data_IF_294114128923
#
_entry.id   IF_294114128923
#
_cell.length_a   1.000
_cell.length_b   1.000
_cell.length_c   1.000
_cell.angle_alpha   90.00
_cell.angle_beta   90.00
_cell.angle_gamma   90.00
#
_symmetry.space_group_name_H-M   'P 1'
#
loop_
_entity.id
_entity.type
_entity.pdbx_description
1 polymer ?
#
# COMPACT_ATOMS: atom_id res chain seq x y z
N UNK A 1 -0.64 26.61 7.83
CA UNK A 1 -1.46 26.06 6.76
C UNK A 1 -0.49 26.72 5.22
N UNK A 2 0.38 25.83 4.35
CA UNK A 2 0.99 26.43 3.72
C UNK A 2 0.59 25.93 2.15
N UNK A 3 0.25 26.51 0.60
CA UNK A 3 -0.17 25.80 -0.33
C UNK A 3 0.62 26.11 -0.95
N UNK A 4 1.56 25.41 -1.77
CA UNK A 4 2.94 25.56 -3.41
C UNK A 4 2.44 24.73 -3.96
N UNK A 5 2.32 25.62 -4.94
CA UNK A 5 1.66 24.91 -6.50
C UNK A 5 3.33 24.70 -6.93
N UNK A 6 3.63 23.10 -7.57
CA UNK A 6 4.76 22.89 -8.21
C UNK A 6 4.54 22.99 -9.36
N UNK A 7 3.92 22.28 -10.01
CA UNK A 7 3.42 22.39 -11.18
C UNK A 7 2.03 22.82 -11.78
N UNK A 8 2.06 24.02 -12.77
CA UNK A 8 0.63 24.47 -12.98
C UNK A 8 0.04 24.55 -14.56
N UNK A 9 0.34 23.30 -15.25
CA UNK A 9 0.78 23.15 -16.85
C UNK A 9 -0.36 21.84 -16.78
N UNK A 10 -0.19 21.28 -17.74
CA UNK A 10 -0.73 19.81 -18.62
C UNK A 10 0.10 19.36 -18.41
N UNK A 11 -0.02 18.12 -19.20
CA UNK A 11 0.62 17.12 -20.54
C UNK A 11 1.64 17.65 -21.47
N UNK A 12 1.05 19.11 -21.89
CA UNK A 12 1.88 19.78 -22.94
C UNK A 12 2.93 20.70 -22.74
N UNK A 13 4.09 20.39 -23.25
CA UNK A 13 5.14 20.42 -22.69
C UNK A 13 5.34 22.41 -22.69
N UNK A 14 5.99 23.07 -21.62
CA UNK A 14 6.41 23.93 -21.10
C UNK A 14 7.46 24.78 -20.79
N UNK A 15 8.22 25.57 -21.50
CA UNK A 15 9.57 25.70 -20.56
C UNK A 15 9.12 26.98 -19.22
N UNK A 16 7.91 27.36 -19.51
CA UNK A 16 7.36 27.74 -18.07
C UNK A 16 6.39 27.26 -16.87
N UNK A 17 6.05 26.08 -17.42
CA UNK A 17 5.10 25.63 -16.24
C UNK A 17 5.09 24.04 -16.44
N UNK A 18 5.58 23.79 -14.84
CA UNK A 18 5.62 21.69 -15.04
C UNK A 18 3.94 21.27 -15.12
N UNK A 19 4.01 19.73 -15.31
CA UNK A 19 2.62 19.14 -15.03
C UNK A 19 2.35 19.18 -13.62
N UNK A 20 0.61 19.02 -13.59
CA UNK A 20 -0.34 19.41 -12.45
C UNK A 20 0.89 19.13 -11.18
N UNK A 21 0.74 19.89 -10.17
CA UNK A 21 1.28 19.15 -8.81
C UNK A 21 0.98 20.36 -7.75
N UNK A 22 -0.06 19.83 -6.48
CA UNK A 22 0.23 21.02 -5.81
C UNK A 22 0.88 20.13 -4.01
N UNK A 23 1.57 20.61 -3.44
CA UNK A 23 1.81 20.32 -2.10
C UNK A 23 1.27 21.13 -0.90
N UNK A 24 0.52 20.03 -0.19
CA UNK A 24 0.10 21.22 0.93
C UNK A 24 0.90 21.40 2.17
N UNK A 25 1.45 21.67 2.91
CA UNK A 25 2.21 21.55 4.34
C UNK A 25 1.29 22.23 5.41
N UNK A 26 0.85 20.96 6.47
CA UNK A 26 0.37 21.62 7.34
C UNK A 26 0.66 20.40 9.32
N UNK A 27 0.55 21.07 10.04
CA UNK A 27 0.67 19.95 10.99
C UNK A 27 2.12 19.34 11.07
N UNK A 28 2.64 19.59 10.79
CA UNK A 28 4.30 18.84 10.35
C UNK A 28 3.94 17.86 9.53
N UNK A 29 2.89 17.47 8.32
CA UNK A 29 3.12 16.74 7.33
C UNK A 29 2.85 17.37 5.87
N UNK A 30 3.69 16.70 4.88
CA UNK A 30 3.77 17.00 3.70
C UNK A 30 2.84 16.55 3.17
N UNK A 31 1.53 16.78 2.16
CA UNK A 31 0.40 15.78 1.88
C UNK A 31 0.82 16.47 0.00
N UNK A 32 0.87 15.77 -1.15
CA UNK A 32 1.34 16.01 -2.79
C UNK A 32 0.07 16.13 -3.29
N UNK A 33 -0.27 16.74 -3.82
CA UNK A 33 -1.83 16.44 -4.83
C UNK A 33 -1.59 16.41 -5.92
N UNK A 34 -1.20 15.35 -6.67
CA UNK A 34 -0.99 14.45 -8.25
C UNK A 34 0.35 14.89 -8.23
N UNK A 35 1.11 14.12 -9.03
CA UNK A 35 2.57 14.30 -9.40
C UNK A 35 3.26 13.71 -10.67
N UNK A 36 2.86 14.68 -11.73
CA UNK A 36 3.11 14.79 -13.05
C UNK A 36 4.54 14.99 -13.30
N UNK A 37 4.91 14.44 -14.34
CA UNK A 37 6.13 14.21 -15.02
C UNK A 37 7.03 15.99 -14.58
N UNK A 38 8.45 15.57 -13.68
CA UNK A 38 9.40 16.12 -13.47
C UNK A 38 9.09 17.09 -11.90
N UNK A 39 7.49 16.08 -11.23
CA UNK A 39 7.65 17.18 -10.27
C UNK A 39 8.35 16.61 -8.95
N UNK A 40 9.30 15.86 -9.36
CA UNK A 40 10.09 15.61 -8.10
C UNK A 40 11.30 16.24 -8.26
N UNK A 41 11.89 16.88 -9.45
CA UNK A 41 12.90 17.96 -9.31
C UNK A 41 12.36 18.89 -8.83
N UNK A 42 11.00 20.03 -9.22
CA UNK A 42 10.46 20.69 -9.35
C UNK A 42 9.80 21.12 -7.58
N UNK A 43 9.57 19.93 -6.98
CA UNK A 43 9.97 20.01 -5.52
C UNK A 43 11.02 20.75 -4.58
N UNK A 44 12.65 20.40 -5.27
CA UNK A 44 13.58 20.56 -5.11
C UNK A 44 13.87 21.95 -4.98
N UNK A 45 13.35 23.00 -6.24
CA UNK A 45 13.39 23.89 -6.59
C UNK A 45 12.64 25.45 -5.79
N UNK A 46 11.63 24.03 -5.07
CA UNK A 46 10.61 24.99 -3.86
C UNK A 46 10.99 24.90 -2.24
N UNK A 47 12.21 24.18 -2.26
CA UNK A 47 12.98 23.57 -0.68
C UNK A 47 12.01 22.21 -0.16
N UNK A 48 11.82 21.85 -1.05
CA UNK A 48 11.01 20.16 -0.59
C UNK A 48 11.70 19.32 -0.93
N UNK A 49 11.55 18.18 -0.44
CA UNK A 49 12.62 16.83 -0.85
C UNK A 49 11.54 15.67 -1.01
N UNK A 50 11.80 14.79 -1.66
CA UNK A 50 10.56 14.19 -2.10
C UNK A 50 10.39 13.30 -0.62
N UNK A 51 11.61 12.89 0.05
CA UNK A 51 11.22 12.23 0.97
C UNK A 51 10.68 12.28 2.62
N UNK A 52 9.93 13.61 2.19
CA UNK A 52 9.64 14.48 3.61
C UNK A 52 7.96 14.25 2.77
N UNK A 53 7.50 13.93 2.19
CA UNK A 53 6.15 13.75 1.61
C UNK A 53 5.43 12.61 2.23
N UNK A 54 4.44 12.93 2.80
CA UNK A 54 3.46 11.74 3.80
C UNK A 54 2.95 11.18 2.93
N UNK A 55 2.13 11.92 2.44
CA UNK A 55 0.56 10.97 1.29
C UNK A 55 0.69 11.72 -0.23
N UNK A 56 0.84 10.91 -0.93
CA UNK A 56 0.31 11.36 -2.10
C UNK A 56 -0.99 11.11 -2.85
N UNK A 57 -1.73 12.67 -3.03
CA UNK A 57 -3.12 11.41 -3.65
C UNK A 57 -2.92 12.08 -4.99
N UNK A 58 -3.57 11.13 -5.48
CA UNK A 58 -3.82 10.82 -7.19
C UNK A 58 -5.13 11.26 -7.76
N UNK A 59 -5.23 12.27 -8.59
CA UNK A 59 -6.41 12.77 -8.69
C UNK A 59 -6.99 11.12 -10.15
N UNK A 60 -6.37 11.13 -10.86
CA UNK A 60 -6.40 10.71 -12.14
C UNK A 60 -5.56 10.01 -12.60
N UNK A 61 -5.21 9.21 -13.55
CA UNK A 61 -4.85 8.04 -14.08
C UNK A 61 -4.06 8.69 -15.91
N UNK A 62 -4.31 10.52 -15.85
CA UNK A 62 -3.79 10.82 -16.98
C UNK A 62 -2.28 11.19 -16.79
N UNK A 63 -1.38 10.64 -17.97
CA UNK A 63 0.33 10.63 -17.64
C UNK A 63 0.62 11.81 -16.82
N UNK A 64 0.01 12.98 -17.34
CA UNK A 64 0.42 14.69 -16.59
C UNK A 64 0.05 14.49 -15.23
N UNK A 65 -0.67 13.87 -14.40
CA UNK A 65 -0.48 13.54 -13.06
C UNK A 65 -0.49 12.46 -11.93
N UNK A 66 0.32 11.71 -12.72
CA UNK A 66 1.28 10.35 -12.49
C UNK A 66 2.10 10.02 -12.84
N UNK A 67 3.22 10.89 -13.86
CA UNK A 67 4.30 10.56 -14.74
C UNK A 67 5.17 10.36 -13.90
N UNK A 68 5.46 11.14 -13.07
CA UNK A 68 6.72 10.68 -11.61
C UNK A 68 6.25 9.98 -10.50
N UNK A 69 5.07 8.83 -10.36
CA UNK A 69 5.10 7.61 -9.53
C UNK A 69 5.95 7.23 -9.91
N UNK A 70 6.16 6.62 -11.11
CA UNK A 70 7.42 5.82 -11.01
C UNK A 70 8.98 5.88 -10.67
N UNK A 71 9.27 6.64 -10.94
CA UNK A 71 10.22 7.45 -10.44
C UNK A 71 10.57 7.59 -9.11
N UNK A 72 9.85 8.01 -8.52
CA UNK A 72 9.24 8.26 -6.76
C UNK A 72 9.56 6.66 -6.34
N UNK A 73 8.66 6.20 -6.86
CA UNK A 73 8.69 4.34 -6.05
C UNK A 73 9.92 3.84 -6.37
N UNK A 74 10.75 4.35 -6.96
CA UNK A 74 12.36 3.75 -7.50
C UNK A 74 13.36 4.61 -6.29
N UNK A 75 13.25 6.20 -6.26
CA UNK A 75 13.75 7.15 -5.57
C UNK A 75 13.66 6.37 -3.83
N UNK A 76 12.60 6.08 -3.45
CA UNK A 76 12.02 5.95 -2.23
C UNK A 76 12.56 4.54 -1.52
N UNK A 77 12.84 3.75 -2.84
CA UNK A 77 12.50 2.56 -2.28
C UNK A 77 11.82 1.77 -1.48
N UNK A 78 10.46 2.54 -1.91
CA UNK A 78 9.45 1.87 -1.56
C UNK A 78 8.99 1.06 -0.92
N UNK A 79 8.18 0.48 0.51
CA UNK A 79 7.91 -0.50 1.20
C UNK A 79 6.43 -0.57 0.71
N UNK A 80 5.77 -1.52 0.43
CA UNK A 80 3.93 -1.88 0.50
C UNK A 80 3.66 -2.49 1.24
N UNK A 81 2.55 -2.43 1.84
CA UNK A 81 1.49 -3.00 2.66
C UNK A 81 0.66 -3.07 1.99
N UNK A 82 -0.02 -4.53 1.98
CA UNK A 82 -1.97 -4.82 1.58
C UNK A 82 -2.51 -4.87 2.63
N UNK A 83 -3.88 -4.69 2.99
CA UNK A 83 -5.08 -5.11 3.50
C UNK A 83 -5.93 -5.64 3.32
N UNK A 84 -6.16 -6.47 3.60
CA UNK A 84 -7.47 -7.07 2.63
C UNK A 84 -8.69 -6.62 2.92
N UNK A 85 -9.11 -5.99 4.13
CA UNK A 85 -10.39 -6.14 4.55
C UNK A 85 -10.82 -7.38 4.88
N UNK A 86 -12.53 -7.46 5.17
CA UNK A 86 -13.04 -8.81 4.75
C UNK A 86 -13.69 -9.07 3.72
N UNK A 87 -12.75 -10.06 3.04
CA UNK A 87 -13.10 -10.67 1.74
C UNK A 87 -13.24 -12.54 1.43
N UNK A 88 -13.97 -13.16 0.31
CA UNK A 88 -13.67 -14.00 0.52
C UNK A 88 -12.41 -14.54 -1.10
N UNK A 89 -12.34 -15.60 -1.29
CA UNK A 89 -10.86 -15.62 -2.28
C UNK A 89 -11.23 -14.99 -3.50
N UNK A 90 -10.33 -14.02 -3.90
CA UNK A 90 -10.03 -12.82 -4.71
C UNK A 90 -9.06 -12.55 -5.52
N UNK A 91 -8.97 -12.88 -6.40
CA UNK A 91 -7.56 -13.20 -7.53
C UNK A 91 -7.35 -11.49 -7.78
N UNK A 92 -8.21 -10.34 -7.60
CA UNK A 92 -7.93 -8.92 -7.42
C UNK A 92 -7.03 -8.69 -6.35
N UNK A 93 -7.44 -9.21 -5.30
CA UNK A 93 -6.68 -9.18 -4.29
C UNK A 93 -4.92 -10.26 -4.22
N UNK A 94 -5.10 -10.97 -4.88
CA UNK A 94 -3.42 -11.93 -5.19
C UNK A 94 -3.07 -10.76 -5.97
N UNK A 95 -3.42 -10.28 -6.86
CA UNK A 95 -3.03 -9.05 -8.25
C UNK A 95 -2.40 -7.81 -7.24
N UNK A 96 -3.59 -7.61 -5.95
CA UNK A 96 -2.68 -6.18 -5.51
C UNK A 96 -1.81 -6.64 -4.44
N UNK A 97 -1.77 -7.56 -4.10
CA UNK A 97 -0.62 -7.79 -3.15
C UNK A 97 0.59 -8.64 -3.69
N UNK A 98 0.69 -8.92 -5.22
CA UNK A 98 1.61 -9.06 -5.68
C UNK A 98 3.08 -8.20 -5.28
N UNK A 99 4.09 -8.25 -4.91
CA UNK A 99 5.24 -7.57 -4.80
C UNK A 99 4.95 -6.87 -3.56
N UNK A 100 4.40 -6.50 -2.89
CA UNK A 100 4.42 -6.23 -1.66
C UNK A 100 5.13 -6.37 -0.52
N UNK A 101 5.91 -6.18 0.48
CA UNK A 101 6.43 -6.18 1.56
C UNK A 101 5.62 -6.91 2.60
N UNK A 102 4.49 -6.46 3.07
CA UNK A 102 3.84 -7.20 3.96
C UNK A 102 2.09 -7.28 3.41
N UNK A 103 1.59 -8.23 3.35
CA UNK A 103 0.06 -8.80 3.40
C UNK A 103 -0.58 -8.66 4.72
N UNK A 104 -1.60 -8.25 5.10
CA UNK A 104 -2.22 -8.02 6.71
C UNK A 104 -3.95 -8.78 5.65
N UNK A 105 -3.93 -10.53 5.88
CA UNK A 105 -5.27 -11.12 5.58
C UNK A 105 -5.90 -11.36 6.57
N UNK A 106 -7.25 -11.37 6.05
CA UNK A 106 -8.19 -11.96 7.31
C UNK A 106 -8.29 -13.13 7.22
N UNK A 107 -8.34 -14.35 8.15
CA UNK A 107 -9.08 -15.55 8.61
C UNK A 107 -9.69 -15.72 9.34
N UNK A 108 -10.72 -15.16 9.23
CA UNK A 108 -11.86 -15.54 10.51
C UNK A 108 -12.46 -16.34 10.64
N UNK A 109 -12.32 -18.09 10.03
CA UNK A 109 -13.38 -18.65 11.22
C UNK A 109 -12.38 -19.75 10.55
N UNK A 110 -12.16 -20.98 11.44
CA UNK A 110 -11.75 -22.36 11.17
C UNK A 110 -12.62 -23.26 9.89
N UNK A 111 -14.16 -22.89 9.71
CA UNK A 111 -14.91 -23.21 8.87
C UNK A 111 -15.64 -22.22 8.27
N UNK A 112 -15.22 -23.11 6.59
CA UNK A 112 -15.79 -21.68 6.05
C UNK A 112 -16.71 -21.35 6.05
N UNK A 113 -17.53 -19.91 5.86
CA UNK A 113 -18.16 -18.88 5.97
C UNK A 113 -18.50 -17.86 4.76
N UNK A 114 -19.44 -17.35 3.59
CA UNK A 114 -19.37 -16.99 2.79
C UNK A 114 -18.63 -15.44 2.97
N UNK A 115 -17.68 -15.29 2.30
CA UNK A 115 -17.48 -13.75 2.39
C UNK A 115 -16.06 -13.48 3.17
N UNK A 116 -15.46 -14.60 3.88
CA UNK A 116 -14.54 -14.87 4.48
C UNK A 116 -13.58 -15.85 4.32
N UNK A 117 -12.43 -16.06 4.74
CA UNK A 117 -10.89 -17.20 4.26
C UNK A 117 -11.13 -17.77 5.86
N UNK A 118 -10.89 -19.05 5.39
CA UNK A 118 -10.32 -20.00 6.46
C UNK A 118 -9.11 -19.78 6.92
N UNK A 119 -8.21 -19.93 7.69
CA UNK A 119 -6.71 -19.81 8.22
C UNK A 119 -6.25 -20.63 6.71
N UNK A 120 -6.15 -21.98 6.29
CA UNK A 120 -5.50 -22.21 5.17
C UNK A 120 -6.12 -21.87 3.70
N UNK A 121 -7.12 -21.14 3.77
CA UNK A 121 -7.17 -20.74 2.26
C UNK A 121 -6.91 -19.58 2.19
N UNK A 122 -6.22 -18.73 3.64
CA UNK A 122 -5.42 -17.75 3.81
C UNK A 122 -3.96 -17.40 3.36
N UNK A 123 -3.54 -18.76 3.80
CA UNK A 123 -1.77 -19.66 3.43
C UNK A 123 -2.30 -19.75 1.68
N UNK A 124 -2.88 -20.38 1.39
CA UNK A 124 -3.04 -20.66 -0.09
C UNK A 124 -3.23 -19.46 -0.51
N UNK A 125 -3.97 -18.38 -0.71
CA UNK A 125 -3.90 -17.03 -0.81
C UNK A 125 -2.51 -16.31 -0.92
N UNK A 126 -2.14 -16.46 0.42
CA UNK A 126 -0.81 -15.33 0.22
C UNK A 126 0.15 -16.31 -0.25
N UNK A 127 0.52 -17.55 -1.08
CA UNK A 127 1.31 -18.14 -1.68
C UNK A 127 1.64 -18.16 -2.99
N UNK A 128 -0.23 -17.85 -3.21
CA UNK A 128 -0.05 -16.99 -5.04
C UNK A 128 0.77 -15.67 -4.78
N UNK A 129 0.57 -15.07 -4.14
CA UNK A 129 0.98 -13.65 -3.93
C UNK A 129 2.65 -13.74 -3.85
N UNK A 130 3.10 -14.58 -3.42
CA UNK A 130 4.65 -14.39 -3.18
C UNK A 130 5.16 -13.37 -2.46
N UNK A 131 4.06 -12.38 -1.65
CA UNK A 131 4.52 -11.71 -0.03
C UNK A 131 5.53 -12.14 0.89
N UNK A 132 6.52 -11.78 1.10
CA UNK A 132 7.50 -12.45 1.97
C UNK A 132 6.94 -12.61 3.65
N UNK A 133 6.20 -11.90 4.01
CA UNK A 133 5.76 -11.69 5.66
C UNK A 133 4.08 -11.56 5.19
N UNK A 134 2.98 -12.47 6.21
CA UNK A 134 1.96 -12.62 6.39
C UNK A 134 1.46 -12.75 7.48
N UNK A 135 0.64 -11.65 8.33
CA UNK A 135 -0.38 -10.88 9.05
C UNK A 135 -1.55 -11.54 8.97
N UNK A 136 -1.80 -12.75 9.63
CA UNK A 136 -3.57 -12.79 10.20
C UNK A 136 -4.42 -11.96 11.19
N UNK A 137 -5.29 -11.63 10.74
CA UNK A 137 -6.34 -10.88 11.40
C UNK A 137 -7.81 -11.72 11.09
N UNK A 138 -8.30 -10.38 12.06
CA UNK A 138 -9.67 -11.13 11.85
C UNK A 138 -10.41 -12.00 12.61
N UNK A 139 -10.06 -12.52 13.51
CA UNK A 139 -10.53 -13.78 13.93
C UNK A 139 -11.59 -13.72 14.81
N UNK A 140 -12.85 -14.68 14.32
CA UNK A 140 -13.80 -15.28 14.83
C UNK A 140 -13.78 -15.82 16.69
N UNK A 141 -14.41 -16.18 17.34
CA UNK A 141 -13.91 -16.71 18.65
C UNK A 141 -13.30 -18.05 18.51
N UNK A 142 -13.87 -18.91 17.73
CA UNK A 142 -13.87 -20.10 17.18
C UNK A 142 -12.10 -20.44 16.93
N UNK A 143 -11.14 -19.24 16.27
CA UNK A 143 -10.08 -19.13 15.88
C UNK A 143 -8.81 -19.26 17.05
N UNK A 144 -9.26 -18.68 18.39
CA UNK A 144 -8.75 -18.58 19.44
C UNK A 144 -8.30 -20.26 20.37
N UNK A 145 -9.38 -21.12 19.39
CA UNK A 145 -9.27 -22.72 19.74
C UNK A 145 -8.33 -23.56 18.90
N UNK A 146 -7.71 -22.71 18.01
CA UNK A 146 -6.65 -23.42 17.39
C UNK A 146 -5.23 -22.81 17.02
N UNK A 147 -4.85 -23.30 16.16
CA UNK A 147 -3.05 -22.65 15.90
C UNK A 147 -3.76 -22.15 14.11
N UNK A 148 -3.75 -20.73 14.35
CA UNK A 148 -3.72 -20.33 13.11
C UNK A 148 -2.72 -20.15 12.25
N UNK A 149 -1.85 -20.29 12.92
CA UNK A 149 -0.26 -20.11 12.28
C UNK A 149 -0.01 -21.31 11.38
N UNK A 150 -0.35 -22.46 12.28
CA UNK A 150 0.67 -23.61 11.58
C UNK A 150 -0.62 -24.25 10.68
N UNK A 151 -2.32 -24.06 10.58
CA UNK A 151 -3.00 -23.92 9.64
C UNK A 151 -2.55 -23.40 8.10
N UNK A 152 -2.12 -21.99 8.48
CA UNK A 152 -2.00 -21.44 7.56
C UNK A 152 -0.27 -21.70 6.65
N UNK A 153 -0.08 -22.43 7.18
CA UNK A 153 1.64 -22.62 6.93
C UNK A 153 1.99 -24.53 6.11
N UNK A 154 0.61 -24.50 6.15
CA UNK A 154 0.56 -25.96 5.77
C UNK A 154 0.23 -25.39 3.71
N UNK A 155 -0.01 -24.80 3.60
CA UNK A 155 -0.06 -23.79 1.95
C UNK A 155 0.90 -22.26 1.88
N UNK A 156 1.60 -22.08 2.93
CA UNK A 156 2.25 -20.84 2.54
C UNK A 156 3.58 -21.15 3.78
N UNK A 157 4.96 -21.23 2.68
CA UNK A 157 6.04 -20.81 3.23
C UNK A 157 6.88 -19.22 4.08
N UNK A 158 6.12 -18.51 3.16
CA UNK A 158 6.74 -17.15 4.23
C UNK A 158 6.38 -17.16 5.32
N UNK A 159 6.99 -15.98 6.27
CA UNK A 159 7.02 -15.18 7.36
C UNK A 159 5.28 -15.56 7.74
N UNK A 160 4.69 -15.82 8.80
CA UNK A 160 3.51 -15.87 9.24
C UNK A 160 3.51 -15.84 10.16
N UNK A 161 2.52 -14.37 10.83
CA UNK A 161 2.41 -13.71 12.10
C UNK A 161 0.94 -13.59 12.85
N UNK A 162 0.72 -14.21 13.70
CA UNK A 162 -0.53 -14.19 14.07
C UNK A 162 -0.60 -12.52 15.02
N UNK A 163 -2.07 -11.79 14.25
CA UNK A 163 -1.94 -10.46 14.78
C UNK A 163 -3.16 -10.58 16.59
N UNK A 164 -2.27 -9.33 17.10
CA UNK A 164 -2.46 -9.75 18.70
C UNK A 164 -3.06 -8.00 18.79
N UNK A 165 -3.85 -7.40 19.70
CA UNK A 165 -4.32 -6.50 20.02
C UNK A 165 -2.95 -5.66 20.46
N UNK A 166 -2.68 -4.31 19.95
CA UNK A 166 -1.31 -3.66 20.06
C UNK A 166 -0.31 -3.98 19.65
N UNK A 167 -0.47 -5.69 19.01
CA UNK A 167 0.84 -5.62 17.98
C UNK A 167 1.59 -4.55 17.06
N UNK A 168 2.93 -4.45 17.18
CA UNK A 168 3.73 -3.46 15.98
C UNK A 168 4.39 -3.90 15.53
N UNK A 169 4.68 -3.57 13.71
CA UNK A 169 5.54 -4.36 12.93
C UNK A 169 5.98 -2.84 12.91
N UNK A 170 7.09 -3.26 11.81
CA UNK A 170 7.97 -2.47 11.04
C UNK A 170 8.34 -3.47 9.65
N UNK A 171 7.55 -1.96 8.96
CA UNK A 171 7.99 -2.34 7.07
C UNK A 171 8.99 -1.77 6.79
#
# INVERSE_FOLDING_TARGET
MEIIIIGSGTGVPSQRRGAPAVALQAAGRVILLDLGAGTLRALLNVGLDFTRLDIIGLSHFHIDHVGDLAPFLFATHYSAVVYSGDTDWSDSLIRLASGADLLILEAANPTKIPGHLTPAEAGRLAARTGVPRLVLTHFYPPCDQMDVVAACAQEYSGEIIRAEDGLRLKV
#
